data_IF_233464808962
#
_entry.id   IF_233464808962
#
_cell.length_a   1.000
_cell.length_b   1.000
_cell.length_c   1.000
_cell.angle_alpha   90.00
_cell.angle_beta   90.00
_cell.angle_gamma   90.00
#
_symmetry.space_group_name_H-M   'P 1'
#
loop_
_entity.id
_entity.type
_entity.pdbx_description
1 polymer ?
#
# COMPACT_ATOMS: atom_id res chain seq x y z
N UNK A 1 9.94 1.18 -12.59
CA UNK A 1 9.43 -0.30 -11.50
C UNK A 1 7.88 -0.19 -11.61
N UNK A 2 6.95 -0.72 -11.95
CA UNK A 2 6.06 -0.94 -11.30
C UNK A 2 5.71 -1.14 -9.74
N UNK A 3 4.47 -0.56 -9.32
CA UNK A 3 4.34 -0.73 -7.90
C UNK A 3 3.10 -0.94 -6.85
N UNK A 4 3.03 -2.66 -6.74
CA UNK A 4 1.89 -3.21 -6.68
C UNK A 4 1.08 -2.68 -5.51
N UNK A 5 1.51 -1.78 -4.50
CA UNK A 5 1.33 -1.66 -3.45
C UNK A 5 0.19 -0.25 -3.52
N UNK A 6 0.83 0.60 -4.25
CA UNK A 6 0.12 1.57 -4.55
C UNK A 6 -1.00 1.15 -5.58
N UNK A 7 -1.00 0.46 -6.60
CA UNK A 7 -1.81 -0.23 -7.93
C UNK A 7 -2.73 -0.79 -6.87
N UNK A 8 -2.50 -1.80 -5.56
CA UNK A 8 -4.02 -2.62 -5.10
C UNK A 8 -4.83 -2.10 -4.65
N UNK A 9 -5.56 -0.79 -4.66
CA UNK A 9 -6.95 0.34 -4.81
C UNK A 9 -7.58 0.01 -6.13
N UNK A 10 -7.06 -0.24 -7.40
CA UNK A 10 -7.60 -0.47 -8.45
C UNK A 10 -8.08 -2.31 -8.51
N UNK A 11 -7.06 -2.96 -8.10
CA UNK A 11 -7.92 -4.27 -7.73
C UNK A 11 -9.14 -4.43 -7.08
N UNK A 12 -8.37 -4.09 -5.37
CA UNK A 12 -9.70 -4.08 -4.75
C UNK A 12 -11.29 -2.99 -4.54
N UNK A 13 -11.19 -2.36 -5.02
CA UNK A 13 -12.37 -1.80 -5.86
C UNK A 13 -13.48 -2.70 -6.56
N UNK A 14 -12.68 -3.29 -7.35
CA UNK A 14 -13.24 -4.47 -8.01
C UNK A 14 -13.13 -5.78 -7.71
N UNK A 15 -13.32 -6.19 -6.48
CA UNK A 15 -13.39 -7.46 -5.70
C UNK A 15 -11.97 -8.15 -5.99
N UNK A 16 -10.79 -7.81 -6.05
CA UNK A 16 -9.46 -8.40 -6.04
C UNK A 16 -9.10 -8.44 -4.49
N UNK A 17 -7.99 -9.74 -4.06
CA UNK A 17 -7.47 -9.86 -2.94
C UNK A 17 -6.35 -10.37 -2.99
N UNK A 18 -5.81 -10.63 -2.21
CA UNK A 18 -4.01 -11.04 -2.47
C UNK A 18 -4.51 -12.32 -2.11
N UNK A 19 -4.58 -12.83 -0.55
CA UNK A 19 -5.04 -13.90 -0.31
C UNK A 19 -6.42 -14.35 0.48
N UNK A 20 -6.90 -15.13 -0.28
CA UNK A 20 -8.33 -15.50 0.34
C UNK A 20 -8.72 -16.18 1.96
N UNK A 21 -10.01 -16.46 2.40
CA UNK A 21 -9.66 -16.82 3.99
C UNK A 21 -10.05 -18.85 3.36
N UNK A 22 -9.37 -19.54 4.74
CA UNK A 22 -9.78 -20.22 5.18
C UNK A 22 -11.52 -20.39 5.44
N UNK A 23 -12.26 -21.52 5.70
CA UNK A 23 -13.72 -21.19 6.57
C UNK A 23 -13.82 -21.00 7.58
N UNK A 24 -12.75 -21.35 8.27
CA UNK A 24 -12.07 -20.60 9.40
C UNK A 24 -11.48 -19.07 10.10
N UNK A 25 -11.94 -18.25 8.56
CA UNK A 25 -11.20 -17.62 9.17
C UNK A 25 -9.72 -16.67 8.86
N UNK A 26 -8.95 -17.97 9.11
CA UNK A 26 -7.51 -17.10 8.38
C UNK A 26 -7.16 -17.37 7.87
N UNK A 27 -6.08 -17.03 6.89
CA UNK A 27 -5.40 -16.12 5.68
C UNK A 27 -5.21 -17.95 4.73
N UNK A 28 -5.60 -17.91 3.35
CA UNK A 28 -5.36 -19.25 3.13
C UNK A 28 -4.10 -18.76 2.02
N UNK A 29 -2.91 -19.02 1.88
CA UNK A 29 -2.08 -18.41 1.30
C UNK A 29 -2.03 -19.08 -0.11
N UNK A 30 -2.61 -20.31 -0.32
CA UNK A 30 -2.83 -20.82 -1.61
C UNK A 30 -3.87 -20.37 -2.28
N UNK A 31 -4.98 -19.54 -1.98
CA UNK A 31 -6.38 -18.71 -2.94
C UNK A 31 -5.57 -17.52 -2.90
N UNK A 32 -4.83 -17.47 -4.51
CA UNK A 32 -4.24 -15.93 -4.49
C UNK A 32 -5.27 -15.26 -5.10
N UNK A 33 -6.12 -14.32 -5.00
CA UNK A 33 -6.94 -13.65 -5.39
C UNK A 33 -6.06 -12.44 -6.43
N UNK A 34 -5.08 -12.62 -7.17
CA UNK A 34 -4.71 -11.34 -8.04
C UNK A 34 -5.36 -12.00 -9.60
N UNK A 35 -5.86 -12.98 -9.66
CA UNK A 35 -6.06 -13.28 -11.25
C UNK A 35 -7.87 -13.48 -10.92
N UNK A 36 -8.51 -13.35 -9.90
CA UNK A 36 -9.84 -13.50 -9.81
C UNK A 36 -10.59 -12.10 -11.00
N UNK A 37 -12.00 -12.61 -11.14
CA UNK A 37 -12.65 -11.81 -12.25
C UNK A 37 -12.69 -10.43 -11.44
N UNK A 38 -12.35 -9.54 -10.46
CA UNK A 38 -12.26 -8.48 -9.56
C UNK A 38 -10.78 -8.03 -9.90
N UNK A 39 -9.80 -8.68 -9.66
CA UNK A 39 -8.31 -7.96 -10.26
C UNK A 39 -8.35 -8.17 -11.38
N UNK A 40 -8.84 -8.48 -12.63
CA UNK A 40 -9.00 -8.59 -14.03
C UNK A 40 -9.61 -7.21 -14.39
N UNK A 41 -10.63 -7.18 -13.10
CA UNK A 41 -11.28 -5.72 -14.26
C UNK A 41 -10.19 -4.68 -13.51
N UNK A 42 -9.66 -4.79 -12.37
CA UNK A 42 -8.79 -3.94 -11.88
C UNK A 42 -7.58 -3.75 -12.95
N UNK A 43 -7.08 -4.51 -13.41
CA UNK A 43 -5.98 -4.68 -14.41
C UNK A 43 -6.10 -3.66 -15.51
N UNK A 44 -7.44 -4.04 -16.65
CA UNK A 44 -7.75 -3.63 -17.34
C UNK A 44 -8.26 -2.48 -16.91
N UNK A 45 -8.51 -1.79 -15.96
CA UNK A 45 -8.92 -0.72 -15.94
C UNK A 45 -7.14 0.68 -15.78
N UNK A 46 -6.24 -0.29 -15.05
CA UNK A 46 -4.78 0.17 -15.75
C UNK A 46 -4.51 0.08 -17.12
N UNK A 47 -4.58 -1.00 -17.71
CA UNK A 47 -4.13 -0.81 -19.22
C UNK A 47 -4.93 0.11 -20.02
N UNK A 48 -6.51 0.38 -19.73
CA UNK A 48 -7.24 1.91 -20.52
C UNK A 48 -6.69 2.95 -20.05
N UNK A 49 -6.33 3.42 -18.57
CA UNK A 49 -5.59 4.68 -18.50
C UNK A 49 -4.33 4.97 -19.11
N UNK A 50 -3.26 4.03 -19.79
CA UNK A 50 -2.18 3.85 -20.38
C UNK A 50 -2.62 4.06 -21.82
N UNK A 51 -3.95 3.33 -22.74
CA UNK A 51 -3.72 3.54 -23.69
C UNK A 51 -4.95 4.97 -24.08
N UNK A 52 -5.69 5.70 -22.96
CA UNK A 52 -5.86 7.14 -22.89
C UNK A 52 -4.45 7.88 -22.56
N UNK A 53 -3.92 7.75 -22.38
CA UNK A 53 -2.60 8.38 -21.76
C UNK A 53 -2.84 9.36 -20.66
N UNK A 54 -3.27 8.77 -19.91
CA UNK A 54 -4.20 9.37 -18.18
C UNK A 54 -2.77 9.11 -17.58
N UNK A 55 -2.39 7.72 -17.45
CA UNK A 55 -1.05 7.02 -16.88
C UNK A 55 -0.11 6.84 -17.71
N UNK A 56 1.00 7.04 -17.15
CA UNK A 56 2.81 7.26 -18.02
C UNK A 56 3.11 5.41 -18.21
N UNK A 57 3.41 4.86 -18.71
CA UNK A 57 3.40 3.30 -18.97
C UNK A 57 5.17 3.54 -18.16
N UNK A 58 5.34 2.39 -16.70
CA UNK A 58 6.87 2.31 -16.11
C UNK A 58 7.33 3.27 -15.44
N UNK A 59 6.15 4.57 -15.23
CA UNK A 59 6.37 5.59 -14.08
C UNK A 59 6.73 4.96 -13.20
N UNK A 60 8.33 5.04 -12.32
CA UNK A 60 8.55 4.58 -10.91
C UNK A 60 8.00 5.37 -10.18
N UNK A 61 7.98 4.89 -8.70
CA UNK A 61 7.54 5.79 -7.33
C UNK A 61 8.02 7.45 -7.60
N UNK A 62 9.48 7.13 -7.62
CA UNK A 62 10.07 8.59 -7.64
C UNK A 62 10.09 8.98 -8.76
N UNK A 63 9.38 9.25 -9.64
CA UNK A 63 9.75 9.86 -10.57
C UNK A 63 7.95 10.64 -10.28
N UNK A 64 7.12 9.52 -10.62
CA UNK A 64 5.74 10.46 -9.68
C UNK A 64 5.97 10.83 -8.59
N UNK A 65 6.36 11.14 -7.78
CA UNK A 65 6.25 11.91 -6.77
C UNK A 65 7.43 12.94 -7.08
N UNK A 66 8.30 13.11 -7.81
CA UNK A 66 8.91 14.25 -8.23
C UNK A 66 8.50 14.86 -9.39
N UNK A 67 7.48 14.61 -10.37
CA UNK A 67 6.80 15.10 -11.17
C UNK A 67 5.38 15.70 -9.75
N UNK A 68 5.13 14.97 -9.35
CA UNK A 68 4.03 15.88 -8.31
C UNK A 68 4.66 16.77 -7.71
N UNK A 69 5.75 17.09 -7.09
CA UNK A 69 6.97 18.03 -6.48
C UNK A 69 7.01 18.84 -7.38
N UNK A 70 7.27 18.93 -9.12
CA UNK A 70 7.35 19.59 -9.80
C UNK A 70 6.13 20.63 -10.09
N UNK A 71 5.13 19.89 -9.65
CA UNK A 71 3.23 20.20 -10.12
C UNK A 71 3.10 20.11 -11.43
N UNK A 72 3.66 18.70 -11.73
CA UNK A 72 3.54 18.81 -13.40
C UNK A 72 2.21 17.43 -13.68
N UNK A 73 2.36 16.75 -12.16
CA UNK A 73 0.70 15.75 -12.03
C UNK A 73 -0.31 16.35 -11.17
N UNK A 74 -1.60 16.33 -11.49
CA UNK A 74 -2.76 16.62 -10.63
C UNK A 74 -3.15 16.06 -9.75
N UNK A 75 -2.81 14.72 -10.33
CA UNK A 75 -3.16 13.54 -8.96
C UNK A 75 -2.30 12.33 -8.68
N UNK A 76 -1.79 11.90 -7.21
CA UNK A 76 -1.25 10.85 -7.09
C UNK A 76 -2.05 10.14 -6.02
N UNK A 77 -1.48 8.72 -6.10
CA UNK A 77 -1.72 7.82 -5.09
C UNK A 77 -0.83 7.81 -4.20
N UNK A 78 -0.77 8.23 -3.01
CA UNK A 78 0.69 8.19 -2.08
C UNK A 78 0.41 7.67 -0.76
N UNK A 79 1.52 7.38 0.17
CA UNK A 79 0.85 7.44 1.60
C UNK A 79 1.92 8.89 2.43
N UNK A 80 0.99 8.93 3.70
CA UNK A 80 2.04 10.08 4.12
C UNK A 80 3.58 10.55 4.05
N UNK A 81 4.15 9.38 3.83
CA UNK A 81 5.99 9.64 3.50
C UNK A 81 6.07 10.92 2.60
N UNK A 82 5.42 11.23 1.53
CA UNK A 82 5.26 12.17 0.85
C UNK A 82 5.27 13.68 1.12
N UNK A 83 4.41 13.96 2.25
CA UNK A 83 3.94 14.80 2.84
C UNK A 83 5.14 16.00 2.96
N UNK A 84 6.51 15.21 3.55
CA UNK A 84 7.72 16.05 3.48
C UNK A 84 7.99 16.84 2.38
N UNK A 85 8.00 16.18 1.45
CA UNK A 85 8.92 16.49 -0.03
C UNK A 85 7.36 17.33 -0.77
N UNK A 86 6.34 17.11 -0.50
CA UNK A 86 5.20 18.01 -1.35
C UNK A 86 5.37 19.84 -0.68
N UNK A 87 5.54 19.25 0.81
CA UNK A 87 5.10 20.73 1.46
C UNK A 87 6.68 21.34 1.28
N UNK A 88 7.94 20.69 1.37
CA UNK A 88 9.28 21.69 0.68
C UNK A 88 9.08 22.01 -0.63
N UNK A 89 8.37 21.26 -1.61
CA UNK A 89 8.28 21.86 -2.93
C UNK A 89 7.37 23.05 -3.01
N UNK A 90 6.55 23.38 -2.02
CA UNK A 90 5.31 24.80 -1.65
C UNK A 90 4.36 24.24 -2.78
N UNK A 91 3.90 22.86 -2.87
CA UNK A 91 2.54 22.83 -3.62
C UNK A 91 1.62 22.51 -2.72
N UNK A 92 0.36 23.75 -3.08
CA UNK A 92 -0.86 23.23 -2.87
C UNK A 92 -1.54 21.82 -3.02
N UNK A 93 -1.87 21.15 -1.57
CA UNK A 93 -2.41 20.16 -1.70
C UNK A 93 -3.43 19.12 -0.64
N UNK A 94 -4.48 18.31 -1.32
CA UNK A 94 -5.32 18.08 -0.01
C UNK A 94 -5.12 16.52 -0.35
N UNK A 95 -5.49 15.84 0.67
CA UNK A 95 -5.97 14.57 1.05
C UNK A 95 -7.12 14.04 1.17
N UNK A 96 -7.47 13.09 -0.12
CA UNK A 96 -9.23 12.56 -0.15
C UNK A 96 -8.85 11.18 0.21
N UNK A 97 -10.34 10.62 -0.36
CA UNK A 97 -10.07 9.15 -0.13
C UNK A 97 -9.50 8.83 -1.87
N UNK A 98 -9.71 7.58 -2.28
CA UNK A 98 -9.35 6.80 -3.21
C UNK A 98 -10.65 7.32 -4.63
N UNK A 99 -10.55 7.77 -5.59
CA UNK A 99 -12.05 7.56 -6.34
C UNK A 99 -12.49 6.39 -6.44
N UNK A 100 -14.02 6.32 -6.44
CA UNK A 100 -14.73 5.13 -6.62
C UNK A 100 -14.68 4.52 -8.09
N UNK A 101 -14.20 2.89 -8.22
CA UNK A 101 -14.18 2.42 -8.95
C UNK A 101 -15.26 1.43 -9.89
N UNK A 102 -16.18 1.73 -10.76
CA UNK A 102 -18.11 1.40 -10.92
C UNK A 102 -18.58 1.09 -9.78
N UNK A 103 -18.33 2.05 -8.79
CA UNK A 103 -19.57 2.96 -7.79
C UNK A 103 -19.15 2.18 -6.63
N UNK A 104 -17.65 0.97 -6.66
CA UNK A 104 -17.07 0.70 -5.11
C UNK A 104 -16.18 1.46 -5.40
N UNK A 105 -15.97 0.98 -3.72
CA UNK A 105 -14.66 2.07 -2.87
C UNK A 105 -13.74 1.28 -2.78
N UNK A 106 -12.39 1.97 -3.39
CA UNK A 106 -10.99 1.16 -3.16
C UNK A 106 -10.51 1.15 -2.56
N UNK A 107 -9.72 0.36 -1.61
CA UNK A 107 -9.72 -0.09 -0.71
C UNK A 107 -8.16 -0.64 -0.61
N UNK A 108 -7.10 0.63 -0.23
CA UNK A 108 -5.83 0.44 -0.20
C UNK A 108 -5.15 -0.39 1.18
N UNK A 109 -3.93 -0.74 1.46
CA UNK A 109 -3.50 -1.06 1.82
C UNK A 109 -3.19 -0.77 3.11
N UNK A 110 -3.58 -0.63 4.29
CA UNK A 110 -3.45 -0.28 5.94
C UNK A 110 -2.13 -1.18 6.39
N UNK A 111 -1.03 -0.18 5.96
CA UNK A 111 0.57 -0.75 6.65
C UNK A 111 0.35 0.03 8.25
N UNK A 112 1.05 -0.82 9.17
CA UNK A 112 1.31 -0.66 10.27
C UNK A 112 3.13 -0.76 10.57
N UNK A 113 3.50 0.23 10.62
CA UNK A 113 5.19 0.54 11.34
C UNK A 113 5.47 0.27 12.99
N UNK A 114 6.13 -0.59 13.09
CA UNK A 114 6.29 -0.90 14.44
C UNK A 114 7.72 -1.62 15.12
N UNK A 115 7.83 -1.61 16.41
CA UNK A 115 9.79 -2.45 16.64
C UNK A 115 9.09 -3.24 16.83
N UNK A 116 10.27 -4.11 16.59
CA UNK A 116 10.11 -5.74 17.01
C UNK A 116 11.72 -6.01 17.54
N UNK A 117 11.28 -7.07 18.76
CA UNK A 117 12.33 -6.92 19.87
C UNK A 117 13.19 -8.60 19.16
N UNK A 118 14.00 -8.66 18.85
CA UNK A 118 14.79 -9.89 18.19
C UNK A 118 15.03 -10.85 18.98
N UNK A 119 14.52 -12.17 18.26
CA UNK A 119 14.22 -13.51 19.38
C UNK A 119 15.97 -13.64 20.04
N UNK A 120 17.04 -13.40 19.32
CA UNK A 120 18.48 -13.91 20.02
C UNK A 120 19.11 -12.51 20.76
N UNK A 121 18.55 -11.25 20.80
CA UNK A 121 18.51 -10.24 21.82
C UNK A 121 19.09 -11.22 22.93
N UNK A 122 19.93 -10.52 23.73
CA UNK A 122 20.81 -10.67 25.14
C UNK A 122 19.95 -10.11 26.04
N UNK A 123 19.76 -8.78 25.21
CA UNK A 123 19.09 -7.32 26.09
C UNK A 123 17.70 -7.35 26.23
N UNK A 124 16.44 -8.42 25.59
CA UNK A 124 15.18 -8.50 25.52
C UNK A 124 14.66 -7.67 26.67
N UNK A 125 14.75 -7.66 27.94
CA UNK A 125 14.37 -7.10 29.02
C UNK A 125 14.17 -5.51 29.00
N UNK A 126 15.57 -5.21 28.65
CA UNK A 126 15.95 -3.91 28.36
C UNK A 126 15.26 -3.35 26.85
N UNK A 127 15.51 -3.29 26.12
CA UNK A 127 14.89 -3.71 24.90
C UNK A 127 13.51 -3.11 25.07
N UNK A 128 12.48 -4.09 25.90
CA UNK A 128 10.99 -4.18 25.64
C UNK A 128 11.01 -2.86 27.27
N UNK A 129 11.86 -2.41 27.98
CA UNK A 129 11.31 -1.07 28.77
C UNK A 129 11.60 -0.30 28.21
N UNK A 130 12.67 0.20 27.12
CA UNK A 130 13.14 1.02 26.00
C UNK A 130 11.84 1.16 25.49
N UNK A 131 11.37 -0.05 24.72
CA UNK A 131 9.84 0.28 23.94
C UNK A 131 8.77 0.92 24.87
N UNK A 132 8.39 0.79 25.50
CA UNK A 132 7.20 0.33 26.85
C UNK A 132 7.36 1.92 27.38
N UNK A 133 8.36 2.38 28.41
CA UNK A 133 8.85 3.48 29.08
C UNK A 133 9.09 4.44 28.05
N UNK A 134 10.29 4.86 26.90
CA UNK A 134 10.20 5.75 26.50
C UNK A 134 10.08 6.10 25.25
N UNK A 135 9.80 4.99 24.49
CA UNK A 135 9.02 5.15 22.89
C UNK A 135 7.52 5.01 23.49
N UNK A 136 6.75 4.41 23.56
CA UNK A 136 5.53 4.67 23.99
C UNK A 136 5.30 5.01 25.19
N UNK A 137 5.61 6.52 24.97
CA UNK A 137 5.27 7.98 25.28
C UNK A 137 4.66 8.77 24.56
N UNK A 138 3.69 9.86 25.04
CA UNK A 138 3.65 10.63 24.29
C UNK A 138 3.88 12.05 23.64
N UNK A 139 5.33 12.16 23.94
CA UNK A 139 6.76 12.85 23.54
C UNK A 139 7.28 12.48 22.37
N UNK A 140 7.03 11.08 22.45
CA UNK A 140 8.05 10.74 21.95
C UNK A 140 7.73 10.46 20.92
N UNK A 141 6.19 9.72 20.97
CA UNK A 141 5.42 9.56 19.71
C UNK A 141 5.34 10.57 18.61
N UNK A 142 5.20 11.84 19.17
CA UNK A 142 4.77 13.10 18.80
C UNK A 142 6.18 13.45 17.80
N UNK A 143 7.36 13.14 18.50
CA UNK A 143 8.46 13.67 17.76
C UNK A 143 8.79 12.16 16.56
N UNK A 144 8.06 11.02 16.80
CA UNK A 144 8.35 10.29 15.53
C UNK A 144 7.65 11.28 14.85
N UNK A 145 6.24 11.25 14.74
CA UNK A 145 5.23 11.79 14.14
C UNK A 145 5.98 12.99 13.46
N UNK A 146 6.33 14.14 13.73
CA UNK A 146 6.72 15.36 13.40
C UNK A 146 7.87 14.93 12.11
N UNK A 147 8.47 14.00 12.53
CA UNK A 147 9.87 13.66 11.45
C UNK A 147 8.65 12.82 10.08
N UNK A 148 8.39 11.57 10.67
CA UNK A 148 7.81 10.66 9.56
C UNK A 148 6.66 10.87 8.77
N UNK A 149 5.43 12.12 9.54
CA UNK A 149 4.33 12.78 8.79
C UNK A 149 3.41 11.70 8.68
N UNK A 150 3.82 10.57 9.45
CA UNK A 150 2.74 9.26 9.82
C UNK A 150 1.75 9.50 11.01
N UNK A 151 0.03 8.99 10.52
CA UNK A 151 -0.52 9.19 11.85
C UNK A 151 0.03 8.01 13.03
N UNK A 152 0.09 8.68 14.11
CA UNK A 152 0.83 7.72 15.35
C UNK A 152 -0.37 6.95 15.41
N UNK A 153 0.13 5.60 16.06
CA UNK A 153 -1.12 4.73 16.46
C UNK A 153 -1.05 4.54 17.83
N UNK A 154 -0.03 4.96 18.54
CA UNK A 154 -0.42 5.91 20.29
C UNK A 154 -1.55 7.00 20.77
N UNK A 155 -2.55 6.40 20.68
CA UNK A 155 -3.58 7.21 21.29
C UNK A 155 -3.35 8.00 21.90
N UNK A 156 -2.59 8.79 22.82
CA UNK A 156 -2.73 9.96 23.39
C UNK A 156 -1.54 10.94 22.55
N UNK A 157 -0.46 10.23 21.54
CA UNK A 157 -0.34 11.31 20.64
C UNK A 157 -1.00 11.63 19.42
N UNK A 158 -2.01 10.45 18.91
CA UNK A 158 -3.05 10.52 18.05
C UNK A 158 -4.06 12.26 18.27
N UNK A 159 -4.66 11.91 19.61
CA UNK A 159 -5.44 12.86 19.62
C UNK A 159 -5.14 14.11 19.69
N UNK A 160 -3.68 14.48 19.54
CA UNK A 160 -3.17 15.91 19.90
C UNK A 160 -2.90 16.57 18.43
N UNK A 161 -2.90 15.15 17.31
CA UNK A 161 -2.74 16.03 16.09
C UNK A 161 -4.48 15.35 15.07
N UNK A 162 -5.27 15.23 15.69
CA UNK A 162 -6.49 14.53 14.97
C UNK A 162 -7.07 15.55 14.29
N UNK A 163 -6.86 17.14 14.63
CA UNK A 163 -7.30 18.26 14.09
C UNK A 163 -6.55 18.25 12.65
N UNK A 164 -5.29 17.81 12.67
CA UNK A 164 -4.44 18.12 11.65
C UNK A 164 -5.32 17.71 10.15
N UNK A 165 -5.60 18.40 9.24
CA UNK A 165 -5.99 18.10 7.66
C UNK A 165 -5.59 16.55 7.41
N UNK A 166 -4.33 16.72 7.42
CA UNK A 166 -3.86 15.56 6.47
C UNK A 166 -3.90 14.42 7.10
N UNK A 167 -3.69 14.33 8.44
CA UNK A 167 -3.91 13.19 9.45
C UNK A 167 -5.43 12.67 9.13
N UNK A 168 -6.78 13.52 9.00
CA UNK A 168 -7.71 13.30 8.78
C UNK A 168 -8.31 12.82 7.57
N UNK A 169 -7.58 13.18 6.39
CA UNK A 169 -7.43 12.56 4.85
C UNK A 169 -6.83 11.55 5.24
N UNK A 170 -5.80 11.27 5.25
CA UNK A 170 -5.40 10.05 5.58
C UNK A 170 -6.08 8.75 6.31
N UNK A 171 -6.69 9.28 7.59
CA UNK A 171 -7.91 8.26 8.09
C UNK A 171 -9.11 8.15 7.35
N UNK A 172 -9.34 8.59 6.85
CA UNK A 172 -10.41 8.86 5.57
C UNK A 172 -10.19 7.60 4.85
N UNK A 173 -9.24 7.53 3.91
CA UNK A 173 -8.90 6.90 3.07
C UNK A 173 -8.28 5.43 3.86
N UNK A 174 -7.51 5.44 4.97
CA UNK A 174 -7.38 3.96 5.58
C UNK A 174 -8.28 3.53 6.04
N UNK A 175 -9.78 4.25 6.35
CA UNK A 175 -11.10 3.38 7.17
C UNK A 175 -11.45 2.37 6.35
N UNK A 176 -11.67 3.03 4.81
CA UNK A 176 -11.92 1.98 3.65
C UNK A 176 -10.67 1.01 3.59
N UNK A 177 -9.39 0.96 3.84
CA UNK A 177 -8.65 0.12 3.63
C UNK A 177 -8.82 -1.51 4.33
N UNK A 178 -7.29 -2.38 3.41
CA UNK A 178 -7.54 -3.21 4.29
C UNK A 178 -6.37 -3.74 4.81
N UNK A 179 -6.14 -4.11 6.19
CA UNK A 179 -4.62 -4.97 6.77
C UNK A 179 -3.51 -5.46 5.32
N UNK A 180 -2.87 -5.06 5.42
CA UNK A 180 -1.51 -5.89 4.71
C UNK A 180 -1.56 -7.32 5.06
N UNK A 181 -1.28 -8.17 4.42
CA UNK A 181 -1.14 -9.60 4.76
C UNK A 181 -0.40 -9.55 5.33
N UNK A 182 -0.12 -10.36 6.92
CA UNK A 182 1.34 -10.34 8.16
C UNK A 182 1.96 -11.72 7.63
N UNK A 183 1.44 -12.94 6.60
CA UNK A 183 1.76 -13.89 6.62
C UNK A 183 3.07 -14.25 5.79
N UNK A 184 4.45 -14.72 5.93
CA UNK A 184 5.61 -14.99 5.13
C UNK A 184 5.77 -15.09 3.96
N UNK A 185 4.34 -15.46 3.32
CA UNK A 185 4.15 -15.67 2.13
C UNK A 185 3.87 -15.01 1.33
N UNK A 186 3.50 -13.71 1.70
CA UNK A 186 3.28 -12.11 0.98
C UNK A 186 4.58 -12.02 0.70
N UNK A 187 5.84 -11.97 1.32
CA UNK A 187 7.22 -11.95 0.13
C UNK A 187 7.20 -12.33 -0.93
N UNK A 188 6.65 -13.33 -1.41
CA UNK A 188 6.54 -14.70 -2.73
C UNK A 188 5.36 -13.88 -3.61
N UNK A 189 4.98 -12.50 -3.02
CA UNK A 189 3.67 -12.06 -3.96
C UNK A 189 4.17 -11.26 -4.74
N UNK A 190 4.96 -10.15 -4.08
CA UNK A 190 5.75 -8.73 -4.60
C UNK A 190 5.96 -8.82 -5.83
N UNK A 191 7.40 -9.45 -6.24
CA UNK A 191 7.76 -9.84 -7.06
C UNK A 191 6.83 -10.34 -8.70
N UNK A 192 6.41 -11.09 -8.19
CA UNK A 192 5.56 -12.13 -9.40
C UNK A 192 4.28 -10.65 -9.71
N UNK A 193 3.63 -10.15 -9.21
CA UNK A 193 2.79 -9.21 -9.62
C UNK A 193 3.39 -7.95 -9.96
N UNK A 194 4.57 -7.30 -9.70
CA UNK A 194 5.46 -6.49 -9.73
C UNK A 194 5.45 -6.62 -11.64
N UNK A 195 5.73 -8.22 -12.06
CA UNK A 195 6.36 -8.62 -13.01
C UNK A 195 4.84 -8.57 -13.95
N UNK A 196 4.06 -9.11 -13.69
CA UNK A 196 3.14 -8.98 -14.20
C UNK A 196 1.88 -7.60 -14.61
N UNK A 197 2.55 -6.43 -13.35
CA UNK A 197 1.83 -5.58 -13.82
C UNK A 197 3.13 -4.48 -14.90
N UNK A 198 4.25 -4.92 -14.69
CA UNK A 198 5.30 -4.67 -15.68
C UNK A 198 4.76 -4.98 -17.54
N UNK A 199 4.61 -6.34 -17.70
CA UNK A 199 4.15 -6.84 -18.78
C UNK A 199 2.66 -5.90 -18.94
N UNK A 200 2.08 -5.93 -18.49
CA UNK A 200 0.46 -5.33 -18.55
C UNK A 200 1.25 -3.65 -18.85
N UNK A 201 1.57 -2.98 -18.51
CA UNK A 201 1.65 -1.41 -18.84
C UNK A 201 2.53 -1.59 -20.15
N UNK A 202 3.77 -2.19 -20.64
CA UNK A 202 3.87 -2.41 -21.71
C UNK A 202 3.84 -2.91 -22.87
N UNK A 203 2.27 -3.48 -22.80
CA UNK A 203 1.49 -3.83 -23.23
C UNK A 203 2.33 -4.98 -24.04
N UNK A 204 2.51 -6.07 -23.55
CA UNK A 204 3.59 -7.42 -23.74
C UNK A 204 2.80 -8.29 -23.56
N UNK A 205 1.67 -8.53 -22.64
CA UNK A 205 0.44 -9.08 -22.38
C UNK A 205 -0.89 -8.48 -21.75
N UNK A 206 -1.85 -9.62 -22.39
CA UNK A 206 -2.89 -9.08 -21.66
C UNK A 206 -3.25 -9.08 -20.23
N UNK A 207 -3.95 -8.27 -19.57
CA UNK A 207 -4.05 -8.29 -18.26
C UNK A 207 -4.66 -9.95 -17.36
N UNK A 208 -5.77 -10.55 -18.27
CA UNK A 208 -5.94 -11.94 -17.78
C UNK A 208 -4.86 -12.53 -17.71
N UNK A 209 -4.02 -12.67 -19.11
CA UNK A 209 -2.44 -13.89 -19.01
C UNK A 209 -1.40 -13.42 -17.89
N UNK A 210 -1.49 -12.01 -17.91
CA UNK A 210 -0.60 -11.74 -17.05
C UNK A 210 -0.49 -12.33 -15.31
N UNK A 211 -2.07 -11.90 -14.98
CA UNK A 211 -2.25 -11.71 -13.75
C UNK A 211 -2.51 -13.13 -13.15
N UNK A 212 -2.95 -13.91 -14.41
CA UNK A 212 -3.12 -15.69 -14.04
C UNK A 212 -1.42 -16.03 -13.88
N UNK A 213 -0.58 -15.75 -14.67
CA UNK A 213 0.40 -16.16 -14.86
C UNK A 213 1.67 -15.91 -13.44
N UNK A 214 1.18 -14.81 -13.16
CA UNK A 214 1.64 -14.28 -11.31
C UNK A 214 0.59 -15.07 -10.14
N UNK A 215 -0.38 -15.40 -10.16
CA UNK A 215 -1.21 -16.55 -9.08
C UNK A 215 -0.20 -17.38 -9.56
N UNK A 216 -0.04 -18.07 -10.37
CA UNK A 216 0.80 -19.52 -10.65
C UNK A 216 1.55 -19.34 -10.27
N UNK A 217 3.06 -18.56 -10.50
CA UNK A 217 4.07 -18.22 -9.91
C UNK A 217 4.35 -18.42 -8.33
N UNK A 218 3.17 -17.45 -8.01
CA UNK A 218 3.34 -16.85 -6.56
C UNK A 218 3.05 -18.64 -6.01
N UNK A 219 2.00 -19.20 -5.79
CA UNK A 219 1.55 -20.16 -5.70
C UNK A 219 2.34 -21.44 -5.86
N UNK A 220 3.05 -21.24 -6.63
CA UNK A 220 4.06 -22.34 -6.95
C UNK A 220 5.82 -22.24 -5.92
N UNK A 221 5.94 -20.91 -6.01
CA UNK A 221 7.06 -20.87 -4.76
C UNK A 221 6.61 -20.72 -3.34
N UNK A 222 5.06 -20.49 -3.22
CA UNK A 222 4.34 -20.94 -1.77
C UNK A 222 4.63 -22.19 -1.29
N UNK A 223 4.74 -23.22 -2.88
CA UNK A 223 4.64 -24.71 -2.32
C UNK A 223 6.43 -25.42 -2.54
N UNK A 224 6.77 -24.49 -2.86
CA UNK A 224 8.10 -24.82 -2.75
C UNK A 224 8.56 -25.64 -4.19
N UNK A 225 7.82 -24.98 -5.33
CA UNK A 225 8.08 -25.94 -6.82
C UNK A 225 9.08 -24.92 -7.90
#
# INVERSE_FOLDING_TARGET
TPDPYHLFPLLSATGGYVFGENPDGTTNPLDIGLANEGSIRGANLLLRLIEEGIEVPGADYQTVTGLFNEGKLGMMIAGPWTLGGIKEAGINYGITKIPTIDGQVAKPFVGVQGFMISAFSENKLLARTFLTEFIATKDVMLKLYERATRPPAFLPALEEVSTNPDIQGIAISAADGIPMPKIPEMASVWGAWSDAIELIVNQKLEPDQAMKNAAEQIKKTIMGE
#
